data_IF_882501906674
#
_entry.id   IF_882501906674
#
_cell.length_a   1.000
_cell.length_b   1.000
_cell.length_c   1.000
_cell.angle_alpha   90.00
_cell.angle_beta   90.00
_cell.angle_gamma   90.00
#
_symmetry.space_group_name_H-M   'P 1'
#
loop_
_entity.id
_entity.type
_entity.pdbx_description
1 polymer ?
#
# COMPACT_ATOMS: atom_id res chain seq x y z
N UNK A 1 5.81 -13.67 -18.16
CA UNK A 1 6.82 -13.27 -17.48
C UNK A 1 6.04 -11.92 -16.70
N UNK A 2 5.75 -12.30 -15.20
CA UNK A 2 4.93 -11.20 -14.82
C UNK A 2 6.34 -9.59 -14.05
N UNK A 3 5.83 -8.72 -14.48
CA UNK A 3 7.18 -7.54 -13.94
C UNK A 3 6.65 -7.09 -12.71
N UNK A 4 7.85 -6.49 -11.71
CA UNK A 4 7.21 -6.45 -10.32
C UNK A 4 6.69 -4.94 -10.50
N UNK A 5 5.63 -5.00 -9.14
CA UNK A 5 4.91 -4.20 -9.64
C UNK A 5 4.55 -3.85 -8.15
N UNK A 6 3.84 -2.63 -7.85
CA UNK A 6 3.21 -2.84 -6.05
C UNK A 6 1.47 -2.60 -6.41
N UNK A 7 1.11 -3.42 -5.41
CA UNK A 7 -0.56 -3.02 -5.45
C UNK A 7 -0.73 -2.58 -4.24
N UNK A 8 -1.80 -1.16 -4.21
CA UNK A 8 -1.61 -0.57 -2.53
C UNK A 8 -3.59 -1.10 -2.76
N UNK A 9 -4.11 -0.73 -1.55
CA UNK A 9 -5.30 -0.66 -1.18
C UNK A 9 -5.57 0.25 0.23
N UNK A 10 -6.09 1.29 -0.03
CA UNK A 10 -6.66 2.05 0.69
C UNK A 10 -7.58 2.41 1.78
N UNK A 11 -8.00 2.31 3.00
CA UNK A 11 -9.14 1.68 3.60
C UNK A 11 -9.60 2.37 5.20
N UNK A 12 -9.89 2.82 5.28
CA UNK A 12 -10.23 3.33 6.77
C UNK A 12 -9.95 2.68 7.81
N UNK A 13 -10.11 1.02 7.69
CA UNK A 13 -9.54 0.26 8.74
C UNK A 13 -9.17 -1.20 8.43
N UNK A 14 -7.62 -1.47 8.70
CA UNK A 14 -7.62 -3.11 8.46
C UNK A 14 -7.53 -3.86 9.66
N UNK A 15 -8.09 -4.37 10.13
CA UNK A 15 -8.52 -5.89 11.27
C UNK A 15 -7.84 -7.24 11.19
N UNK A 16 -7.51 -7.56 11.94
CA UNK A 16 -6.94 -8.96 12.17
C UNK A 16 -7.67 -10.12 13.04
N UNK A 17 -8.51 -10.76 11.91
CA UNK A 17 -9.55 -11.41 12.07
C UNK A 17 -8.48 -12.92 13.29
N UNK A 18 -9.77 -12.94 14.14
CA UNK A 18 -8.57 -14.62 14.66
C UNK A 18 -8.59 -15.49 14.14
N UNK A 19 -8.72 -15.84 12.99
CA UNK A 19 -8.28 -16.69 11.78
C UNK A 19 -6.88 -16.51 10.71
N UNK A 20 -6.58 -15.25 11.36
CA UNK A 20 -5.76 -14.62 10.20
C UNK A 20 -5.38 -14.28 8.97
N UNK A 21 -7.16 -13.93 8.70
CA UNK A 21 -7.81 -12.96 8.03
C UNK A 21 -7.39 -11.38 7.89
N UNK A 22 -7.57 -11.02 7.12
CA UNK A 22 -7.56 -9.48 7.39
C UNK A 22 -9.06 -9.30 6.26
N UNK A 23 -9.61 -8.05 7.67
CA UNK A 23 -10.55 -7.17 6.70
C UNK A 23 -9.90 -5.54 6.60
N UNK A 24 -10.55 -5.68 5.53
CA UNK A 24 -10.49 -3.97 4.75
C UNK A 24 -11.72 -3.13 5.26
N UNK A 25 -11.84 -2.27 5.76
CA UNK A 25 -13.13 -1.40 6.26
C UNK A 25 -12.95 -0.12 5.68
N UNK A 26 -14.12 0.30 4.87
CA UNK A 26 -14.28 1.56 3.99
C UNK A 26 -13.37 1.63 3.00
N UNK A 27 -13.05 0.79 2.05
CA UNK A 27 -11.75 0.71 0.81
C UNK A 27 -12.37 2.38 -0.12
N UNK A 28 -11.08 2.85 -0.10
CA UNK A 28 -11.24 3.42 -1.17
C UNK A 28 -10.81 2.96 -2.56
N UNK A 29 -11.83 3.87 -3.72
CA UNK A 29 -11.59 2.93 -5.03
C UNK A 29 -10.33 4.04 -6.01
N UNK A 30 -10.53 5.20 -6.35
CA UNK A 30 -9.52 5.72 -6.92
C UNK A 30 -9.47 7.41 -5.78
N UNK A 31 -10.32 7.61 -5.53
CA UNK A 31 -10.26 9.03 -4.55
C UNK A 31 -11.28 8.79 -3.61
N UNK A 32 -10.45 9.67 -2.27
CA UNK A 32 -11.01 10.43 -0.94
C UNK A 32 -11.69 11.60 -1.13
N UNK A 33 -13.29 11.27 -1.03
CA UNK A 33 -13.93 13.31 -0.81
C UNK A 33 -13.98 13.60 0.55
N UNK A 34 -13.92 14.50 0.93
CA UNK A 34 -13.69 15.51 2.18
C UNK A 34 -15.08 16.44 1.99
N UNK A 35 -15.79 16.62 2.71
CA UNK A 35 -17.03 18.31 2.14
C UNK A 35 -16.56 19.27 2.55
N UNK A 36 -14.74 19.48 3.28
CA UNK A 36 -14.08 20.77 3.13
C UNK A 36 -13.02 20.44 3.59
N UNK A 37 -12.14 21.37 3.60
CA UNK A 37 -10.87 21.26 4.33
C UNK A 37 -11.10 22.51 4.85
N UNK A 38 -9.78 22.61 6.04
CA UNK A 38 -9.02 21.21 6.76
C UNK A 38 -10.28 20.34 7.15
N UNK A 39 -9.74 18.86 7.16
CA UNK A 39 -10.48 17.63 7.44
C UNK A 39 -9.42 16.77 7.98
N UNK A 40 -9.79 15.60 8.86
CA UNK A 40 -9.55 14.90 9.90
C UNK A 40 -9.98 13.60 9.27
N UNK A 41 -9.04 12.66 9.16
CA UNK A 41 -9.55 11.24 9.29
C UNK A 41 -9.11 10.62 10.42
N UNK A 42 -10.09 10.12 11.20
CA UNK A 42 -9.69 9.11 12.46
C UNK A 42 -8.50 8.13 12.05
N UNK A 43 -8.59 7.94 11.00
CA UNK A 43 -7.89 6.77 10.31
C UNK A 43 -7.55 6.72 9.01
N UNK A 44 -6.31 6.93 8.17
CA UNK A 44 -6.21 6.17 7.01
C UNK A 44 -5.26 4.81 6.85
N UNK A 45 -5.88 4.07 6.29
CA UNK A 45 -4.63 2.00 6.34
C UNK A 45 -4.66 2.36 4.93
N UNK A 46 -3.32 1.57 4.39
CA UNK A 46 -3.20 0.85 3.25
C UNK A 46 -2.49 -0.10 3.72
N UNK A 47 -2.92 -0.64 2.52
CA UNK A 47 -2.21 -2.39 1.89
C UNK A 47 -1.35 -2.33 1.27
N UNK A 48 0.15 -2.45 1.50
CA UNK A 48 1.03 -2.61 0.21
C UNK A 48 1.30 -3.84 -0.06
N UNK A 49 1.61 -4.08 -1.26
CA UNK A 49 2.24 -5.28 -1.73
C UNK A 49 2.98 -5.41 -2.79
N UNK A 50 3.92 -5.76 -2.49
CA UNK A 50 5.15 -5.61 -3.35
C UNK A 50 5.06 -7.07 -4.58
N UNK A 51 4.82 -7.57 -5.57
CA UNK A 51 4.62 -8.39 -6.20
C UNK A 51 5.73 -8.65 -7.21
N UNK A 52 6.65 -9.81 -7.14
CA UNK A 52 7.77 -10.03 -8.15
C UNK A 52 7.89 -11.84 -8.88
N UNK A 53 8.30 -11.98 -9.98
CA UNK A 53 8.22 -13.29 -9.88
C UNK A 53 9.30 -14.32 -8.95
N UNK A 54 8.57 -15.28 -8.61
CA UNK A 54 8.66 -16.20 -7.38
C UNK A 54 10.34 -16.33 -7.37
N UNK A 55 11.12 -16.27 -8.48
CA UNK A 55 12.09 -16.82 -8.99
C UNK A 55 13.31 -15.63 -8.51
N UNK A 56 13.14 -14.40 -8.58
CA UNK A 56 13.77 -13.38 -8.58
C UNK A 56 13.97 -12.56 -6.94
N UNK A 57 15.23 -13.59 -6.09
CA UNK A 57 15.78 -12.96 -5.43
C UNK A 57 15.84 -11.35 -4.95
N UNK A 58 14.68 -10.53 -4.27
CA UNK A 58 14.88 -9.44 -3.37
C UNK A 58 15.63 -8.98 -2.93
N UNK A 59 16.73 -8.42 -3.28
CA UNK A 59 18.41 -8.26 -1.71
C UNK A 59 17.95 -6.67 -1.28
N UNK A 60 17.36 -6.04 -1.86
CA UNK A 60 16.86 -4.68 -1.19
C UNK A 60 16.19 -3.82 -1.42
N UNK A 61 14.88 -3.28 -0.20
CA UNK A 61 13.49 -2.62 -0.37
C UNK A 61 13.52 -1.23 0.36
N UNK A 62 13.27 -0.01 -0.10
CA UNK A 62 13.00 1.13 0.58
C UNK A 62 11.58 1.12 0.16
N UNK A 63 10.70 1.49 1.08
CA UNK A 63 9.27 1.60 0.57
C UNK A 63 8.88 2.76 1.10
N UNK A 64 8.35 3.52 0.80
CA UNK A 64 7.41 4.67 0.84
C UNK A 64 6.06 5.02 0.89
N UNK A 65 5.89 6.29 2.04
CA UNK A 65 4.22 6.13 1.44
C UNK A 65 4.24 8.21 1.87
N UNK A 66 4.27 8.25 0.34
CA UNK A 66 4.12 10.05 0.40
C UNK A 66 3.08 10.84 0.59
N UNK A 67 2.77 12.09 1.12
CA UNK A 67 1.73 13.09 0.95
C UNK A 67 2.35 13.94 0.01
N UNK A 68 2.02 14.00 -1.19
CA UNK A 68 2.59 14.79 -2.61
C UNK A 68 3.85 14.34 -2.94
N UNK A 69 4.66 15.08 -2.20
CA UNK A 69 6.26 15.22 -2.09
C UNK A 69 6.77 14.70 -0.52
N UNK A 70 5.93 15.01 0.23
CA UNK A 70 6.21 14.55 1.74
C UNK A 70 6.70 13.26 2.15
N UNK A 71 7.67 12.93 2.26
CA UNK A 71 7.66 11.50 3.35
C UNK A 71 6.94 11.39 4.56
N UNK A 72 5.77 10.76 4.60
CA UNK A 72 5.03 9.83 5.50
C UNK A 72 5.70 9.03 6.25
N UNK A 73 6.01 8.05 5.95
CA UNK A 73 6.65 6.78 6.17
C UNK A 73 7.71 5.99 5.44
N UNK A 74 8.84 5.73 5.69
CA UNK A 74 10.31 5.18 4.76
C UNK A 74 9.79 3.90 5.88
N UNK A 75 10.06 2.86 5.12
CA UNK A 75 10.72 1.43 5.72
C UNK A 75 11.94 0.48 4.77
N UNK A 76 13.10 0.67 5.08
CA UNK A 76 14.15 0.14 4.61
C UNK A 76 14.04 -1.38 5.43
N UNK A 77 14.55 -2.44 4.42
CA UNK A 77 14.38 -3.49 4.31
C UNK A 77 15.51 -4.44 3.52
N UNK A 78 16.80 -4.61 4.55
CA UNK A 78 17.93 -5.25 3.99
C UNK A 78 17.95 -6.82 3.58
N UNK A 79 18.68 -7.18 3.00
CA UNK A 79 18.67 -8.32 2.62
C UNK A 79 18.52 -9.42 3.53
N UNK A 80 19.01 -9.68 4.62
CA UNK A 80 18.92 -10.37 6.00
C UNK A 80 17.08 -10.41 6.05
N UNK A 81 16.77 -9.26 6.55
CA UNK A 81 15.06 -9.27 6.88
C UNK A 81 14.56 -9.35 5.43
N UNK A 82 14.83 -9.45 4.46
CA UNK A 82 14.13 -10.12 2.89
C UNK A 82 13.91 -11.47 3.16
N UNK A 83 15.41 -11.69 3.42
CA UNK A 83 15.54 -13.54 2.91
C UNK A 83 14.49 -14.47 4.44
N UNK A 84 14.58 -13.96 5.20
CA UNK A 84 13.97 -14.05 6.44
C UNK A 84 12.36 -14.22 6.51
N UNK A 85 11.85 -12.98 5.55
CA UNK A 85 10.32 -12.73 5.27
C UNK A 85 9.90 -13.87 4.09
N UNK A 86 11.05 -14.43 3.19
CA UNK A 86 10.72 -14.98 2.41
C UNK A 86 10.69 -16.69 2.98
N UNK A 87 11.52 -17.00 4.13
CA UNK A 87 11.95 -18.34 4.33
C UNK A 87 10.30 -19.13 4.58
N UNK A 88 9.35 -18.89 4.52
CA UNK A 88 8.07 -19.55 4.23
C UNK A 88 8.10 -20.18 2.92
N UNK A 89 8.66 -19.26 1.86
CA UNK A 89 8.59 -19.78 0.84
C UNK A 89 10.21 -20.97 0.52
N UNK A 90 10.98 -21.23 1.35
CA UNK A 90 12.18 -22.00 1.37
C UNK A 90 11.45 -23.45 2.14
N UNK A 91 10.45 -23.74 2.87
CA UNK A 91 9.80 -24.74 2.99
C UNK A 91 8.91 -25.63 2.40
N UNK A 92 8.49 -24.37 1.00
CA UNK A 92 8.04 -25.35 0.35
C UNK A 92 8.69 -26.46 -0.74
N UNK A 93 8.42 -27.34 -1.60
CA UNK A 93 8.70 -28.29 -1.81
C UNK A 93 9.28 -28.27 -3.90
N UNK A 94 9.54 -28.72 -4.58
CA UNK A 94 9.76 -28.55 -5.80
C UNK A 94 8.95 -28.24 -6.81
N UNK A 95 8.06 -28.87 -6.49
CA UNK A 95 6.92 -29.16 -7.65
C UNK A 95 5.90 -28.03 -7.15
N UNK A 96 5.63 -27.22 -5.52
CA UNK A 96 5.34 -26.22 -5.35
C UNK A 96 6.04 -25.13 -5.28
N UNK A 97 6.93 -24.99 -5.40
CA UNK A 97 7.73 -23.75 -5.52
C UNK A 97 7.81 -23.45 -7.62
N UNK A 98 7.75 -24.19 -8.22
CA UNK A 98 7.18 -24.41 -9.75
C UNK A 98 5.75 -24.03 -9.66
N UNK A 99 5.01 -24.73 -9.21
CA UNK A 99 3.52 -23.79 -9.10
C UNK A 99 3.46 -22.39 -8.97
N UNK A 100 4.07 -22.00 -8.01
CA UNK A 100 3.94 -20.25 -7.72
C UNK A 100 4.86 -19.54 -8.86
N UNK A 101 4.15 -18.85 -9.37
CA UNK A 101 4.96 -18.13 -10.16
C UNK A 101 4.97 -16.30 -9.76
N UNK A 102 4.69 -16.22 -8.42
CA UNK A 102 4.69 -15.06 -8.11
C UNK A 102 5.09 -15.21 -6.38
N UNK A 103 5.79 -14.46 -6.22
CA UNK A 103 5.83 -14.58 -4.46
C UNK A 103 5.62 -12.64 -4.13
N UNK A 104 4.86 -12.25 -3.05
CA UNK A 104 4.74 -11.04 -2.25
C UNK A 104 4.68 -10.91 -1.20
N UNK A 105 5.51 -9.66 -0.96
CA UNK A 105 5.50 -9.14 0.56
C UNK A 105 4.70 -7.58 0.65
N UNK A 106 4.06 -8.42 2.06
CA UNK A 106 2.87 -7.12 2.16
C UNK A 106 3.03 -6.41 3.63
N UNK A 107 3.06 -5.42 3.23
CA UNK A 107 3.24 -4.34 4.36
C UNK A 107 1.67 -3.78 4.93
N UNK A 108 1.22 -3.43 5.97
CA UNK A 108 -0.37 -3.13 6.47
C UNK A 108 0.86 -1.50 7.13
N UNK A 109 0.06 -0.97 6.90
CA UNK A 109 0.53 0.96 7.55
C UNK A 109 -0.88 1.83 7.71
N UNK A 110 -0.67 2.22 9.20
CA UNK A 110 -1.64 2.80 9.87
C UNK A 110 -1.28 4.39 10.12
N UNK A 111 -2.27 5.25 9.77
CA UNK A 111 -1.96 6.54 10.07
C UNK A 111 -3.15 7.26 10.80
N UNK A 112 -3.10 7.79 11.81
CA UNK A 112 -3.91 7.69 12.98
C UNK A 112 -3.73 9.22 14.03
N UNK A 113 -4.30 10.02 13.98
CA UNK A 113 -5.09 10.66 13.04
C UNK A 113 -4.47 10.73 11.53
N UNK A 114 -4.76 11.63 10.43
CA UNK A 114 -4.85 11.76 9.50
C UNK A 114 -5.53 13.16 8.62
N UNK A 115 -4.10 14.01 9.11
CA UNK A 115 -4.84 15.70 8.84
C UNK A 115 -4.45 15.93 7.09
N UNK A 116 -5.32 16.46 7.09
CA UNK A 116 -5.70 16.94 5.52
C UNK A 116 -5.89 18.63 5.79
N UNK A 117 -4.85 19.34 5.16
CA UNK A 117 -4.84 20.19 5.32
C UNK A 117 -5.35 21.01 3.70
N UNK A 118 -5.14 20.53 2.70
CA UNK A 118 -5.96 20.79 1.20
C UNK A 118 -5.93 19.51 0.53
N UNK A 119 -6.38 19.66 -0.74
CA UNK A 119 -6.47 18.46 -1.27
C UNK A 119 -4.54 17.87 -1.35
N UNK A 120 -4.46 16.61 -1.86
CA UNK A 120 -3.11 15.70 -1.80
C UNK A 120 -3.78 14.62 -2.35
N UNK A 121 -2.46 14.24 -2.92
CA UNK A 121 -2.25 13.07 -3.29
C UNK A 121 -1.54 11.60 -2.56
N UNK A 122 -2.04 10.54 -1.89
CA UNK A 122 -0.75 9.64 -0.81
C UNK A 122 -0.58 8.87 -1.76
N UNK A 123 0.47 8.76 -2.14
CA UNK A 123 1.06 7.35 -3.16
C UNK A 123 2.20 6.74 -2.20
N UNK A 124 2.66 5.43 -2.83
CA UNK A 124 3.23 4.14 -2.56
C UNK A 124 4.46 4.49 -3.74
N UNK A 125 5.39 4.18 -3.07
CA UNK A 125 6.91 4.12 -3.84
C UNK A 125 7.54 2.95 -3.28
N UNK A 126 8.15 2.24 -4.36
CA UNK A 126 9.17 0.86 -3.63
C UNK A 126 10.10 0.90 -4.62
N UNK A 127 11.24 1.60 -3.65
CA UNK A 127 13.15 1.20 -4.58
C UNK A 127 12.89 -0.28 -3.93
N UNK A 128 13.39 -1.43 -5.10
CA UNK A 128 13.32 -2.67 -5.05
C UNK A 128 14.59 -2.64 -6.32
N UNK A 129 15.64 -2.88 -5.41
CA UNK A 129 16.98 -3.32 -6.10
C UNK A 129 17.55 -2.18 -7.22
N UNK A 130 17.22 -1.27 -6.95
CA UNK A 130 17.35 -0.06 -7.51
C UNK A 130 16.38 0.21 -8.40
N UNK A 131 15.12 -0.33 -8.28
CA UNK A 131 14.49 0.02 -9.29
C UNK A 131 13.51 0.51 -8.75
N UNK A 132 12.60 1.92 -8.95
CA UNK A 132 11.77 3.01 -8.58
C UNK A 132 10.37 1.98 -9.20
N UNK A 133 9.10 1.23 -8.32
CA UNK A 133 8.33 1.02 -8.39
C UNK A 133 7.09 1.67 -8.15
N UNK A 134 5.77 2.32 -8.68
CA UNK A 134 5.22 3.19 -7.93
C UNK A 134 3.68 2.61 -8.23
N UNK A 135 2.85 2.49 -6.67
CA UNK A 135 1.76 1.70 -6.50
C UNK A 135 0.35 2.59 -7.15
N UNK A 136 -0.58 2.79 -7.02
CA UNK A 136 -1.69 3.55 -7.08
C UNK A 136 -1.62 4.58 -5.90
N UNK A 137 -2.18 5.97 -6.39
CA UNK A 137 -1.98 6.86 -5.37
C UNK A 137 -3.70 6.98 -5.21
N UNK A 138 -4.00 7.95 -4.12
CA UNK A 138 -4.86 7.91 -3.47
C UNK A 138 -5.26 9.39 -3.53
N UNK A 139 -5.72 9.70 -4.28
CA UNK A 139 -6.21 11.14 -4.61
C UNK A 139 -7.64 11.91 -3.58
N UNK A 140 -6.74 13.07 -3.06
CA UNK A 140 -7.66 13.08 -1.60
C UNK A 140 -8.30 14.80 -2.82
N UNK A 141 -9.43 15.05 -2.57
CA UNK A 141 -10.37 16.27 -2.96
C UNK A 141 -11.67 16.54 -2.36
N UNK A 142 -11.63 17.66 -2.89
CA UNK A 142 -12.76 18.36 -1.62
C UNK A 142 -14.56 17.64 -2.73
N UNK A 143 -15.52 17.64 -2.10
CA UNK A 143 -16.48 17.25 -2.65
C UNK A 143 -17.51 18.26 -3.53
N UNK A 144 -17.57 17.74 -4.75
CA UNK A 144 -18.01 19.37 -5.76
C UNK A 144 -19.15 19.74 -4.91
N UNK A 145 -19.51 20.97 -4.67
CA UNK A 145 -21.03 21.70 -4.00
C UNK A 145 -21.70 21.67 -5.43
N UNK A 146 -23.01 20.77 -4.60
CA UNK A 146 -24.25 21.10 -5.67
C UNK A 146 -24.62 21.91 -6.39
N UNK A 147 -24.45 22.19 -7.45
CA UNK A 147 -25.15 23.13 -8.28
C UNK A 147 -26.46 23.17 -7.54
N UNK A 148 -26.92 24.38 -7.47
CA UNK A 148 -28.65 24.98 -6.84
C UNK A 148 -29.22 24.33 -7.88
N UNK A 149 -30.26 23.29 -7.49
CA UNK A 149 -31.40 22.69 -8.10
C UNK A 149 -31.96 23.26 -7.82
N UNK A 150 -32.37 25.03 -9.11
CA UNK A 150 -33.10 25.63 -8.70
C UNK A 150 -34.53 25.55 -8.28
N UNK A 151 -35.36 25.95 -7.41
CA UNK A 151 -36.52 25.91 -6.14
C UNK A 151 -37.68 25.45 -7.12
#
# INVERSE_FOLDING_TARGET
>A
MITPHVETLFCDDIRHEINGKLSYIGVYADALLVPAFPATLPKLCVSIKIVSPAHALLRSLTLRVLKDDATLQEIVVDEDQLASATDAFAELNDEERQRQHVQTLQYLLEFSPFHLETACTVQVRALVDGVELQGAGLRVDQMPSSPDLPS
#
